data_IF_209972258391
#
_entry.id   IF_209972258391
#
_cell.length_a   1.000
_cell.length_b   1.000
_cell.length_c   1.000
_cell.angle_alpha   90.00
_cell.angle_beta   90.00
_cell.angle_gamma   90.00
#
_symmetry.space_group_name_H-M   'P 1'
#
loop_
_entity.id
_entity.type
_entity.pdbx_description
1 polymer ?
#
# COMPACT_ATOMS: atom_id res chain seq x y z
N UNK A 1 -20.42 26.86 -9.41
CA UNK A 1 -19.79 26.78 -8.68
C UNK A 1 -19.29 25.31 -8.72
N UNK A 2 -17.85 25.55 -8.18
CA UNK A 2 -16.61 23.98 -8.19
C UNK A 2 -17.57 23.12 -7.51
N UNK A 3 -17.74 21.66 -8.01
CA UNK A 3 -17.77 20.78 -7.40
C UNK A 3 -16.94 20.30 -5.65
N UNK A 4 -17.76 20.37 -4.83
CA UNK A 4 -16.83 20.02 -3.82
C UNK A 4 -16.40 18.60 -3.76
N UNK A 5 -14.75 18.83 -3.15
CA UNK A 5 -13.56 17.30 -3.58
C UNK A 5 -13.99 16.24 -2.72
N UNK A 6 -13.73 14.91 -3.49
CA UNK A 6 -14.09 13.72 -2.91
C UNK A 6 -13.50 13.51 -1.67
N UNK A 7 -13.83 12.67 -1.26
CA UNK A 7 -13.54 11.63 -0.02
C UNK A 7 -11.85 11.52 -0.40
N UNK A 8 -12.07 10.73 -1.39
CA UNK A 8 -10.78 10.61 -2.25
C UNK A 8 -9.34 11.28 -2.65
N UNK A 9 -10.67 12.37 -3.02
CA UNK A 9 -9.48 13.63 -2.93
C UNK A 9 -8.90 14.25 -2.09
N UNK A 10 -9.67 14.35 -0.72
CA UNK A 10 -9.23 14.96 0.20
C UNK A 10 -8.46 13.85 1.05
N UNK A 11 -8.66 12.81 0.97
CA UNK A 11 -7.42 11.47 1.39
C UNK A 11 -6.54 11.70 0.86
N UNK A 12 -6.06 11.74 -0.19
CA UNK A 12 -4.68 11.69 -1.11
C UNK A 12 -3.60 12.73 -0.73
N UNK A 13 -4.23 14.07 -0.77
CA UNK A 13 -3.65 15.56 -0.64
C UNK A 13 -3.51 15.46 1.02
N UNK A 14 -3.63 14.81 2.04
CA UNK A 14 -3.30 14.49 3.26
C UNK A 14 -2.70 13.72 3.10
N UNK A 15 -2.58 12.33 2.58
CA UNK A 15 -1.70 10.93 2.31
C UNK A 15 -0.23 12.01 1.88
N UNK A 16 -0.29 12.61 0.67
CA UNK A 16 0.44 13.25 -0.01
C UNK A 16 1.70 14.01 1.03
N UNK A 17 0.53 14.75 2.25
CA UNK A 17 1.74 15.60 2.81
C UNK A 17 2.38 14.48 4.12
N UNK A 18 1.55 13.71 4.41
CA UNK A 18 2.31 13.05 5.29
C UNK A 18 3.53 12.19 5.01
N UNK A 19 3.51 11.73 3.50
CA UNK A 19 4.70 11.01 2.95
C UNK A 19 5.15 11.84 3.03
N UNK A 20 5.60 13.70 2.23
CA UNK A 20 6.63 14.59 1.83
C UNK A 20 7.11 14.79 3.24
N UNK A 21 6.12 15.04 4.40
CA UNK A 21 7.21 15.50 5.76
C UNK A 21 7.78 14.22 6.60
N UNK A 22 7.23 13.08 6.33
CA UNK A 22 8.30 11.63 6.18
C UNK A 22 9.07 11.67 5.80
N UNK A 23 9.68 12.08 4.58
CA UNK A 23 10.69 11.95 3.34
C UNK A 23 10.89 13.23 2.98
N UNK A 24 11.33 14.44 3.45
CA UNK A 24 11.44 16.13 3.45
C UNK A 24 12.64 15.66 1.94
N UNK A 25 11.95 16.32 0.94
CA UNK A 25 12.96 16.42 -0.13
C UNK A 25 12.86 15.36 -1.41
N UNK A 26 11.72 14.02 -0.91
CA UNK A 26 12.38 12.65 -1.30
C UNK A 26 13.36 11.94 -0.35
N UNK A 27 13.56 12.31 0.34
CA UNK A 27 15.46 11.55 1.17
C UNK A 27 14.11 10.39 2.25
N UNK A 28 15.01 9.83 1.96
CA UNK A 28 14.16 8.57 2.82
C UNK A 28 15.19 8.24 4.16
N UNK A 29 15.41 8.05 5.67
CA UNK A 29 15.94 7.22 6.28
C UNK A 29 16.00 5.93 6.08
N UNK A 30 17.03 4.98 6.45
CA UNK A 30 17.87 3.74 6.04
C UNK A 30 16.80 2.47 7.04
N UNK A 31 15.91 2.06 6.61
CA UNK A 31 15.37 1.21 7.42
C UNK A 31 15.88 0.26 7.64
N UNK A 32 16.89 -0.53 7.32
CA UNK A 32 17.64 -1.76 7.59
C UNK A 32 19.06 -2.02 9.09
N UNK A 33 18.83 -2.23 10.06
CA UNK A 33 19.28 -2.40 11.11
C UNK A 33 19.95 -3.76 11.23
N UNK A 34 21.16 -3.96 12.19
CA UNK A 34 21.89 -4.89 11.66
C UNK A 34 21.78 -5.11 13.93
N UNK A 35 21.15 -6.40 14.09
CA UNK A 35 20.90 -6.92 15.78
C UNK A 35 22.81 -7.25 16.13
N UNK A 36 23.14 -7.24 17.44
CA UNK A 36 24.38 -7.60 17.54
C UNK A 36 24.61 -9.09 17.34
N UNK A 37 24.39 -9.90 16.44
CA UNK A 37 24.27 -11.10 15.91
C UNK A 37 24.90 -10.46 14.60
N UNK A 38 24.88 -9.64 14.15
CA UNK A 38 24.95 -9.08 12.58
C UNK A 38 24.11 -9.81 11.56
N UNK A 39 22.86 -10.04 11.95
CA UNK A 39 21.63 -10.14 11.13
C UNK A 39 20.58 -9.16 11.13
N UNK A 40 20.45 -9.00 10.06
CA UNK A 40 19.66 -7.49 8.83
C UNK A 40 17.95 -8.00 9.60
N UNK A 41 17.90 -6.64 10.24
CA UNK A 41 16.51 -6.54 10.50
C UNK A 41 15.95 -5.50 9.61
N UNK A 42 14.76 -5.29 9.47
CA UNK A 42 14.10 -3.75 9.08
C UNK A 42 13.33 -3.37 9.71
N UNK A 43 13.22 -2.10 10.03
CA UNK A 43 11.97 -1.30 10.44
C UNK A 43 11.13 -0.25 10.24
N UNK A 44 9.93 -0.97 9.87
CA UNK A 44 8.94 -0.15 9.59
C UNK A 44 8.84 1.42 9.96
N UNK A 45 8.73 2.06 9.75
CA UNK A 45 8.03 3.92 9.85
C UNK A 45 6.14 3.37 10.49
N UNK A 46 6.03 3.31 11.80
CA UNK A 46 5.21 2.98 12.24
C UNK A 46 4.48 4.44 12.84
N UNK A 47 4.98 5.56 13.18
CA UNK A 47 4.78 7.11 13.19
C UNK A 47 4.07 7.37 11.69
N UNK A 48 4.84 6.99 10.35
CA UNK A 48 4.26 7.46 9.29
C UNK A 48 2.68 6.49 9.13
N UNK A 49 2.26 5.15 9.08
CA UNK A 49 1.37 4.24 9.55
C UNK A 49 0.67 4.77 10.41
N UNK A 50 0.75 5.55 10.96
CA UNK A 50 -0.41 5.85 12.33
C UNK A 50 -1.13 7.04 11.73
N UNK A 51 -0.47 8.09 11.78
CA UNK A 51 -0.88 9.09 10.67
C UNK A 51 -1.41 8.77 9.79
N UNK A 52 -1.31 7.97 8.62
CA UNK A 52 -2.29 7.59 7.39
C UNK A 52 -3.05 6.98 7.57
N UNK A 53 -3.25 6.00 8.93
CA UNK A 53 -4.68 5.42 9.33
C UNK A 53 -5.56 6.54 9.55
N UNK A 54 -4.99 7.39 10.41
CA UNK A 54 -5.78 8.49 11.11
C UNK A 54 -6.12 9.33 9.87
N UNK A 55 -6.42 9.25 8.92
CA UNK A 55 -6.76 9.84 7.90
C UNK A 55 -8.42 9.48 7.32
N UNK A 56 -8.90 7.88 7.23
CA UNK A 56 -9.90 7.71 7.22
C UNK A 56 -10.93 7.92 8.17
N UNK A 57 -10.52 7.82 9.54
CA UNK A 57 -11.51 8.47 10.34
C UNK A 57 -11.46 10.01 10.97
N UNK A 58 -10.40 10.58 10.32
CA UNK A 58 -10.55 12.10 10.30
C UNK A 58 -12.04 12.42 9.64
N UNK A 59 -11.57 11.87 8.06
CA UNK A 59 -12.57 12.14 7.06
C UNK A 59 -13.61 10.93 7.26
N UNK A 60 -13.88 10.21 8.27
CA UNK A 60 -15.30 9.39 8.14
C UNK A 60 -15.43 8.95 6.95
N UNK A 61 -14.38 8.10 6.39
CA UNK A 61 -15.13 7.94 5.13
C UNK A 61 -14.95 6.27 5.37
N UNK A 62 -16.51 5.72 4.92
CA UNK A 62 -16.99 4.81 4.88
C UNK A 62 -15.79 3.47 3.73
N UNK A 63 -15.82 2.32 4.03
CA UNK A 63 -15.73 0.85 3.44
C UNK A 63 -15.38 1.28 2.33
N UNK A 64 -16.85 1.89 1.73
CA UNK A 64 -16.72 1.94 0.00
C UNK A 64 -16.11 2.70 -0.53
N UNK A 65 -15.71 3.48 0.01
CA UNK A 65 -14.77 4.70 -0.50
C UNK A 65 -13.31 3.86 -1.00
N UNK A 66 -12.97 3.08 -0.55
CA UNK A 66 -11.59 2.21 -0.80
C UNK A 66 -10.88 3.16 0.30
N UNK A 67 -10.80 4.29 0.55
CA UNK A 67 -9.61 5.45 1.73
C UNK A 67 -9.38 4.38 2.93
N UNK A 68 -10.33 3.74 3.21
CA UNK A 68 -9.67 2.44 4.66
C UNK A 68 -8.53 1.69 4.25
N UNK A 69 -8.24 1.12 2.97
CA UNK A 69 -7.15 0.14 2.48
C UNK A 69 -6.64 1.37 1.78
N UNK A 70 -6.59 2.21 1.17
CA UNK A 70 -5.71 3.01 0.69
C UNK A 70 -4.67 3.67 1.72
N UNK A 71 -5.05 3.73 2.78
CA UNK A 71 -3.86 4.41 4.06
C UNK A 71 -2.85 2.96 4.01
N UNK A 72 -2.84 1.91 3.60
CA UNK A 72 -2.21 0.97 3.48
C UNK A 72 -1.26 0.90 2.78
N UNK A 73 -2.16 0.92 1.59
CA UNK A 73 -1.29 0.99 -0.13
C UNK A 73 0.23 2.11 0.09
N UNK A 74 -0.98 3.29 0.60
CA UNK A 74 0.42 4.07 0.65
C UNK A 74 1.63 4.40 1.59
N UNK A 75 1.26 3.75 2.69
CA UNK A 75 2.09 3.11 3.58
C UNK A 75 3.10 2.30 3.17
N UNK A 76 2.59 1.23 2.43
CA UNK A 76 3.10 0.18 1.94
C UNK A 76 4.57 0.87 0.52
N UNK A 77 3.82 1.70 -0.27
CA UNK A 77 4.27 2.32 -1.00
C UNK A 77 5.55 3.05 -0.75
N UNK A 78 5.44 4.10 0.02
CA UNK A 78 6.08 4.72 0.91
C UNK A 78 7.13 3.79 1.19
N UNK A 79 7.29 2.61 2.47
CA UNK A 79 8.03 1.89 2.93
C UNK A 79 9.42 1.27 1.64
N UNK A 80 8.58 0.66 0.53
CA UNK A 80 9.13 -0.29 -0.79
C UNK A 80 10.15 1.13 -1.33
N UNK A 81 10.12 2.01 -1.41
CA UNK A 81 10.74 3.60 -1.67
C UNK A 81 11.94 3.77 -0.56
N UNK A 82 11.09 3.46 0.20
CA UNK A 82 12.08 3.62 2.30
C UNK A 82 13.45 2.67 2.01
N UNK A 83 13.26 1.67 1.37
CA UNK A 83 14.12 0.19 1.29
C UNK A 83 15.19 0.75 0.20
N UNK A 84 14.74 1.62 -0.80
CA UNK A 84 15.97 2.14 -2.03
C UNK A 84 14.95 1.40 -2.94
N UNK A 85 13.96 1.11 -3.16
CA UNK A 85 13.59 0.38 -4.95
C UNK A 85 13.01 2.13 -4.90
N UNK A 86 12.99 2.25 -6.68
CA UNK A 86 13.20 2.75 -7.44
C UNK A 86 11.88 3.84 -6.97
N UNK A 87 11.35 5.06 -7.08
CA UNK A 87 10.63 5.81 -6.52
C UNK A 87 9.27 5.94 -7.68
N UNK A 88 9.89 5.89 -9.02
CA UNK A 88 8.81 5.85 -10.26
C UNK A 88 9.04 4.34 -10.66
N UNK A 89 9.35 3.30 -10.08
CA UNK A 89 9.27 1.92 -10.57
C UNK A 89 7.83 1.22 -9.66
N UNK A 90 8.01 2.04 -8.32
CA UNK A 90 7.21 1.44 -7.31
C UNK A 90 5.91 2.35 -7.55
N UNK A 91 4.65 1.60 -7.36
CA UNK A 91 3.07 2.78 -7.25
C UNK A 91 2.40 2.08 -6.20
N UNK A 92 1.43 2.93 -5.64
CA UNK A 92 1.43 4.17 -5.77
C UNK A 92 2.36 5.06 -5.68
N UNK A 93 2.58 6.32 -6.45
CA UNK A 93 3.27 7.28 -6.90
C UNK A 93 2.98 8.18 -5.32
N UNK A 94 3.95 8.76 -4.99
CA UNK A 94 3.69 10.07 -3.45
C UNK A 94 2.94 11.37 -3.93
N UNK A 95 2.42 11.11 -5.51
CA UNK A 95 2.26 12.44 -6.21
C UNK A 95 1.54 12.02 -7.22
N UNK A 96 0.32 12.42 -7.97
CA UNK A 96 -0.14 12.42 -9.59
C UNK A 96 1.10 12.65 -10.08
N UNK A 97 0.78 11.63 -11.55
CA UNK A 97 -0.03 10.40 -11.53
C UNK A 97 0.33 9.50 -10.46
N UNK A 98 -0.23 8.83 -9.89
CA UNK A 98 -0.46 7.98 -9.26
C UNK A 98 0.48 6.68 -9.78
N UNK A 99 0.11 6.02 -11.01
CA UNK A 99 1.23 5.57 -12.01
C UNK A 99 1.16 6.23 -12.90
N UNK A 100 2.37 5.74 -13.33
CA UNK A 100 3.40 6.28 -14.39
C UNK A 100 4.96 5.85 -14.59
N UNK A 101 4.53 4.96 -15.59
CA UNK A 101 5.95 3.81 -16.88
C UNK A 101 6.96 4.98 -17.05
N UNK A 102 8.08 4.01 -16.31
CA UNK A 102 9.74 4.71 -16.16
C UNK A 102 10.09 4.88 -17.86
N UNK A 103 9.59 4.38 -18.47
CA UNK A 103 9.97 5.01 -19.64
C UNK A 103 9.77 6.14 -20.01
N UNK A 104 8.39 7.00 -19.42
CA UNK A 104 7.46 7.98 -19.77
C UNK A 104 8.49 9.23 -18.56
N UNK A 105 8.52 8.65 -17.38
CA UNK A 105 10.10 9.52 -16.20
C UNK A 105 10.93 9.46 -17.28
N UNK A 106 12.05 8.97 -17.80
CA UNK A 106 13.09 8.79 -18.50
C UNK A 106 12.71 9.87 -19.95
N UNK A 107 11.96 9.83 -20.64
CA UNK A 107 11.45 10.68 -21.12
C UNK A 107 11.31 12.45 -20.87
N UNK A 108 10.27 12.61 -19.68
CA UNK A 108 9.92 13.56 -19.09
C UNK A 108 11.55 14.53 -18.71
N UNK A 109 12.39 13.78 -17.80
CA UNK A 109 13.68 14.20 -17.77
C UNK A 109 14.80 14.28 -18.84
N UNK A 110 14.77 14.31 -19.66
CA UNK A 110 15.61 14.41 -21.05
C UNK A 110 14.68 15.96 -22.30
N UNK A 111 13.09 15.94 -21.87
CA UNK A 111 12.69 17.00 -22.57
C UNK A 111 13.31 18.64 -21.78
N UNK A 112 13.09 19.74 -22.31
CA UNK A 112 13.61 21.48 -22.07
C UNK A 112 11.79 21.21 -21.11
N UNK A 113 12.70 22.16 -19.64
CA UNK A 113 11.43 22.27 -18.73
C UNK A 113 10.00 22.85 -19.74
N UNK A 114 10.10 24.00 -20.46
CA UNK A 114 8.83 23.80 -20.97
C UNK A 114 7.80 22.75 -21.62
N UNK A 115 8.71 21.96 -22.13
CA UNK A 115 7.99 20.80 -22.83
C UNK A 115 7.76 19.64 -21.23
N UNK A 116 8.43 19.34 -20.52
CA UNK A 116 8.07 18.51 -19.58
C UNK A 116 7.11 19.47 -19.18
N UNK A 117 6.53 20.55 -18.62
CA UNK A 117 5.25 21.41 -17.75
C UNK A 117 4.11 21.12 -18.64
N UNK A 118 4.46 20.78 -19.87
CA UNK A 118 3.24 20.99 -20.95
C UNK A 118 2.72 19.33 -20.89
N UNK A 119 3.82 18.36 -21.02
CA UNK A 119 3.42 17.25 -20.58
C UNK A 119 2.97 16.54 -19.76
N UNK A 120 3.71 16.85 -18.42
CA UNK A 120 2.90 17.19 -16.84
C UNK A 120 1.78 17.16 -16.91
N UNK A 121 1.13 18.06 -17.12
CA UNK A 121 0.28 19.52 -17.54
C UNK A 121 -1.09 17.53 -18.29
N UNK A 122 -0.64 17.29 -19.19
CA UNK A 122 -1.61 16.45 -19.90
C UNK A 122 -1.41 14.70 -19.14
N UNK A 123 -0.47 14.87 -18.58
CA UNK A 123 -0.31 13.13 -17.56
C UNK A 123 -1.76 13.88 -16.68
N UNK A 124 -1.53 14.88 -16.06
CA UNK A 124 -2.28 15.19 -14.67
C UNK A 124 -3.62 15.67 -15.25
N UNK A 125 -4.43 15.30 -16.37
CA UNK A 125 -5.31 16.10 -16.73
C UNK A 125 -6.61 15.12 -16.75
N UNK A 126 -7.94 15.48 -16.32
CA UNK A 126 -8.69 14.03 -16.11
C UNK A 126 -9.18 13.29 -17.36
N UNK A 127 -8.10 13.16 -18.78
CA UNK A 127 -8.16 12.24 -19.34
C UNK A 127 -6.81 11.95 -19.81
N UNK A 128 -5.77 11.30 -18.97
CA UNK A 128 -4.71 11.17 -19.31
C UNK A 128 -4.77 10.56 -20.90
N UNK A 129 -3.75 10.45 -21.67
CA UNK A 129 -3.47 9.24 -22.47
C UNK A 129 -3.26 7.90 -22.06
N UNK A 130 -4.42 6.77 -22.61
CA UNK A 130 -4.32 5.80 -22.57
C UNK A 130 -2.82 5.24 -21.96
N UNK A 131 -2.89 4.44 -20.93
CA UNK A 131 -1.44 3.74 -20.95
C UNK A 131 -0.52 4.41 -20.14
N UNK A 132 -0.44 5.64 -20.66
CA UNK A 132 0.46 6.63 -20.21
C UNK A 132 0.57 7.03 -19.01
N UNK A 133 -0.76 7.14 -18.27
CA UNK A 133 -1.46 7.58 -16.49
C UNK A 133 -2.16 6.76 -16.49
N UNK A 134 -2.31 6.29 -14.93
CA UNK A 134 -3.39 5.66 -14.58
C UNK A 134 -3.53 5.46 -13.07
N UNK A 135 -4.63 5.11 -12.51
CA UNK A 135 -5.19 5.86 -11.01
C UNK A 135 -4.91 4.70 -10.40
N UNK A 136 -5.50 3.44 -10.98
CA UNK A 136 -5.19 1.53 -10.47
C UNK A 136 -4.26 1.21 -11.25
N UNK A 137 -3.53 -0.12 -11.05
CA UNK A 137 -2.78 -0.58 -11.49
C UNK A 137 -2.98 -2.02 -11.75
N UNK A 138 -3.45 -2.45 -13.17
CA UNK A 138 -4.21 -3.29 -13.83
C UNK A 138 -2.89 -4.45 -14.31
N UNK A 139 -2.89 -5.46 -13.98
CA UNK A 139 -2.13 -6.37 -14.68
C UNK A 139 -2.87 -8.08 -14.70
N UNK A 140 -2.37 -7.96 -15.89
CA UNK A 140 -2.90 -9.32 -16.64
C UNK A 140 -2.84 -10.80 -15.34
N UNK A 141 -3.80 -11.88 -15.01
CA UNK A 141 -3.51 -12.73 -13.81
C UNK A 141 -3.63 -13.98 -14.76
N UNK A 142 -3.47 -15.14 -14.98
CA UNK A 142 -3.93 -16.04 -15.33
C UNK A 142 -4.96 -15.89 -16.25
N UNK A 143 -5.86 -16.03 -16.14
CA UNK A 143 -7.76 -16.02 -16.74
C UNK A 143 -8.33 -14.88 -17.03
N UNK A 144 -7.88 -13.78 -15.72
CA UNK A 144 -8.15 -12.58 -16.42
C UNK A 144 -7.53 -10.90 -16.01
N UNK A 145 -7.53 -9.57 -15.81
CA UNK A 145 -6.89 -8.70 -15.39
C UNK A 145 -7.39 -8.87 -13.98
N UNK A 146 -6.34 -7.92 -13.17
CA UNK A 146 -6.30 -8.01 -11.66
C UNK A 146 -6.22 -6.91 -11.53
N UNK A 147 -6.90 -5.85 -10.52
CA UNK A 147 -6.48 -4.37 -10.03
C UNK A 147 -5.34 -5.41 -8.55
N UNK A 148 -4.28 -4.82 -8.86
CA UNK A 148 -2.97 -4.98 -7.48
C UNK A 148 -3.30 -3.35 -7.02
N UNK A 149 -2.86 -3.44 -5.40
CA UNK A 149 -3.05 -2.25 -4.67
C UNK A 149 -1.44 -1.79 -4.45
N UNK A 150 -0.41 -2.28 -4.16
CA UNK A 150 0.77 -2.38 -4.44
C UNK A 150 1.84 -2.75 -5.68
N UNK A 151 2.11 -2.02 -6.62
CA UNK A 151 3.07 -2.89 -7.83
C UNK A 151 4.41 -2.46 -7.72
N UNK A 152 5.40 -2.93 -8.01
CA UNK A 152 6.84 -2.70 -8.78
C UNK A 152 6.80 -3.40 -10.37
N UNK A 153 7.06 -2.75 -10.90
CA UNK A 153 7.16 -2.96 -12.74
C UNK A 153 7.92 -2.46 -13.58
N UNK A 154 8.93 -3.06 -14.25
CA UNK A 154 9.41 -2.50 -15.44
C UNK A 154 9.31 -2.91 -16.79
N UNK A 155 9.72 -2.05 -17.67
CA UNK A 155 9.97 -2.83 -19.12
C UNK A 155 10.92 -3.99 -19.54
N UNK A 156 11.81 -4.20 -18.16
CA UNK A 156 12.66 -4.87 -18.96
C UNK A 156 12.66 -6.32 -17.73
N UNK A 157 12.06 -6.41 -16.70
CA UNK A 157 11.57 -7.16 -16.39
C UNK A 157 10.56 -7.66 -15.91
N UNK A 158 9.26 -6.88 -16.16
CA UNK A 158 8.04 -6.92 -15.90
C UNK A 158 7.60 -7.12 -14.43
N UNK A 159 6.46 -7.16 -14.36
CA UNK A 159 5.92 -7.59 -12.55
C UNK A 159 7.30 -8.10 -11.86
N UNK A 160 7.65 -7.08 -10.43
CA UNK A 160 8.90 -7.90 -9.89
C UNK A 160 7.89 -8.36 -8.47
N UNK A 161 7.25 -6.98 -7.97
CA UNK A 161 6.46 -7.01 -6.66
C UNK A 161 4.92 -6.78 -6.89
N UNK A 162 4.07 -7.80 -6.24
CA UNK A 162 2.66 -7.15 -6.29
C UNK A 162 2.08 -7.35 -4.87
N UNK A 163 1.33 -7.03 -4.30
CA UNK A 163 0.98 -6.97 -3.11
C UNK A 163 -0.39 -6.32 -2.75
N UNK A 164 -1.41 -7.17 -2.67
CA UNK A 164 -2.92 -7.02 -2.36
C UNK A 164 -2.82 -6.60 -1.08
N UNK A 165 -3.52 -5.52 -0.92
CA UNK A 165 -4.50 -5.24 0.94
C UNK A 165 -5.68 -5.69 0.92
N UNK A 166 -6.04 -5.49 1.79
CA UNK A 166 -7.57 -5.93 2.34
C UNK A 166 -7.60 -5.28 3.60
N UNK A 167 -8.87 -4.30 4.00
CA UNK A 167 -9.05 -3.62 5.65
C UNK A 167 -10.75 -4.57 5.80
N UNK A 168 -10.45 -4.89 7.49
CA UNK A 168 -11.72 -5.18 7.93
C UNK A 168 -12.05 -4.52 9.15
N UNK A 169 -13.02 -3.41 9.31
CA UNK A 169 -13.50 -2.85 10.56
C UNK A 169 -14.67 -3.32 11.15
N UNK A 170 -15.57 -4.42 10.92
CA UNK A 170 -16.72 -4.85 11.30
C UNK A 170 -17.50 -6.19 10.59
N UNK A 171 -18.29 -6.61 11.09
CA UNK A 171 -18.73 -7.67 10.52
C UNK A 171 -17.77 -9.04 9.98
N UNK A 172 -17.09 -9.32 11.39
CA UNK A 172 -15.83 -10.02 11.12
C UNK A 172 -16.79 -11.96 10.77
N UNK A 173 -17.73 -11.90 11.20
CA UNK A 173 -18.70 -13.34 11.55
C UNK A 173 -19.45 -13.44 10.08
N UNK A 174 -19.38 -12.65 8.78
CA UNK A 174 -20.14 -12.67 7.43
C UNK A 174 -18.88 -12.67 6.92
N UNK A 175 -17.66 -12.30 7.16
CA UNK A 175 -17.18 -11.46 5.86
C UNK A 175 -16.10 -12.21 5.57
N UNK A 176 -15.09 -12.62 7.32
CA UNK A 176 -13.84 -12.66 7.11
C UNK A 176 -13.50 -14.17 6.35
N UNK A 177 -14.05 -14.98 5.97
CA UNK A 177 -14.03 -16.49 5.62
C UNK A 177 -13.63 -16.54 3.65
N UNK A 178 -14.97 -15.45 3.62
CA UNK A 178 -15.13 -14.89 2.15
C UNK A 178 -13.69 -13.72 1.87
N UNK A 179 -13.12 -13.31 2.08
CA UNK A 179 -12.22 -12.90 2.27
C UNK A 179 -10.87 -12.99 2.01
N UNK A 180 -10.91 -14.48 2.96
CA UNK A 180 -9.41 -15.45 2.91
C UNK A 180 -9.72 -16.21 1.93
N UNK A 181 -10.65 -16.66 1.43
CA UNK A 181 -11.11 -17.56 0.20
C UNK A 181 -10.55 -16.88 -1.23
N UNK A 182 -11.21 -15.16 -1.32
CA UNK A 182 -10.71 -14.76 -2.75
C UNK A 182 -9.32 -14.10 -2.70
N UNK A 183 -8.70 -13.88 -1.14
CA UNK A 183 -7.30 -14.09 -1.09
C UNK A 183 -6.76 -14.91 -1.62
N UNK A 184 -6.88 -16.32 -1.74
CA UNK A 184 -6.51 -17.41 -2.14
C UNK A 184 -6.64 -17.63 -3.73
N UNK A 185 -7.69 -17.14 -4.18
CA UNK A 185 -7.96 -16.81 -5.38
C UNK A 185 -6.68 -16.25 -6.22
N UNK A 186 -6.67 -14.46 -5.74
CA UNK A 186 -6.15 -13.66 -6.37
C UNK A 186 -4.85 -14.12 -6.59
N UNK A 187 -3.96 -15.14 -5.39
CA UNK A 187 -2.89 -15.52 -5.10
C UNK A 187 -2.35 -15.78 -6.49
N UNK A 188 -3.40 -17.80 -6.27
CA UNK A 188 -3.46 -18.12 -7.34
C UNK A 188 -3.15 -17.51 -8.87
N UNK A 189 -4.35 -16.77 -9.18
CA UNK A 189 -4.82 -16.04 -10.54
C UNK A 189 -3.14 -15.35 -10.82
N UNK A 190 -2.72 -14.52 -9.93
CA UNK A 190 -1.14 -13.62 -9.96
C UNK A 190 -0.27 -14.76 -10.40
N UNK A 191 0.06 -15.70 -8.89
CA UNK A 191 1.24 -16.58 -9.39
C UNK A 191 1.26 -17.02 -10.79
N UNK A 192 0.19 -17.78 -11.54
CA UNK A 192 0.49 -18.84 -12.05
C UNK A 192 0.55 -17.68 -13.87
N UNK A 193 0.54 -16.61 -14.13
CA UNK A 193 1.12 -15.99 -14.78
C UNK A 193 2.75 -14.91 -14.24
N UNK A 194 2.59 -14.81 -13.26
CA UNK A 194 4.03 -13.84 -12.69
C UNK A 194 5.02 -14.49 -11.30
N UNK A 195 5.44 -16.16 -11.82
CA UNK A 195 5.86 -16.82 -10.92
C UNK A 195 7.65 -16.50 -10.48
N UNK A 196 7.75 -15.35 -11.10
CA UNK A 196 8.96 -14.46 -10.74
C UNK A 196 9.00 -13.35 -9.86
N UNK A 197 7.49 -12.89 -9.64
CA UNK A 197 7.32 -11.36 -8.93
C UNK A 197 7.16 -11.90 -7.85
N UNK A 198 7.71 -11.14 -6.40
CA UNK A 198 7.31 -11.00 -5.18
C UNK A 198 6.11 -10.52 -5.12
N UNK A 199 5.21 -11.85 -4.46
CA UNK A 199 3.74 -11.65 -4.20
C UNK A 199 3.29 -11.32 -2.75
N UNK A 200 2.48 -10.52 -2.32
CA UNK A 200 2.70 -10.34 -1.13
C UNK A 200 1.03 -10.13 -0.70
N UNK A 201 0.69 -10.31 0.42
CA UNK A 201 -1.18 -9.76 0.94
C UNK A 201 -0.66 -9.16 1.98
N UNK A 202 -1.33 -7.77 2.54
CA UNK A 202 -1.33 -7.15 4.08
C UNK A 202 -2.89 -7.25 4.28
N UNK A 203 -3.16 -7.75 5.65
CA UNK A 203 -4.72 -7.31 5.93
C UNK A 203 -4.71 -6.59 7.29
N UNK A 204 -5.54 -5.37 7.44
CA UNK A 204 -5.65 -4.57 7.85
C UNK A 204 -6.97 -4.83 9.17
N UNK A 205 -6.71 -5.32 10.63
CA UNK A 205 -8.48 -5.80 10.84
C UNK A 205 -7.89 -4.90 12.28
N UNK A 206 -9.30 -4.38 12.22
CA UNK A 206 -9.92 -3.49 14.00
C UNK A 206 -9.51 -4.52 15.14
N UNK A 207 -8.70 -3.79 15.84
CA UNK A 207 -8.61 -4.60 17.45
C UNK A 207 -9.88 -4.98 18.03
N UNK A 208 -11.03 -4.73 17.66
CA UNK A 208 -12.40 -4.84 18.77
C UNK A 208 -12.85 -6.51 18.33
N UNK A 209 -12.45 -7.42 17.33
CA UNK A 209 -12.16 -8.69 16.67
C UNK A 209 -12.16 -9.37 17.73
N UNK A 210 -11.04 -8.93 18.91
CA UNK A 210 -10.66 -9.57 19.89
C UNK A 210 -11.57 -10.29 21.11
N UNK A 211 -12.41 -8.78 21.12
CA UNK A 211 -13.44 -9.00 21.87
C UNK A 211 -14.78 -9.44 21.95
N UNK A 212 -15.16 -8.89 20.50
CA UNK A 212 -16.70 -9.17 19.68
C UNK A 212 -16.53 -10.99 19.20
N UNK A 213 -15.30 -11.10 18.92
CA UNK A 213 -15.22 -12.74 18.49
C UNK A 213 -13.79 -12.94 18.12
N UNK A 214 -13.11 -13.60 19.63
CA UNK A 214 -12.34 -13.83 19.70
C UNK A 214 -12.08 -15.11 19.18
N UNK A 215 -12.41 -16.51 19.16
CA UNK A 215 -12.61 -17.89 17.81
C UNK A 215 -12.43 -17.17 16.72
N UNK A 216 -12.95 -16.76 16.10
CA UNK A 216 -12.82 -15.74 14.77
C UNK A 216 -11.84 -15.23 14.46
N UNK A 217 -11.14 -14.36 15.50
CA UNK A 217 -9.53 -13.87 15.35
C UNK A 217 -8.40 -14.57 15.18
N UNK A 218 -8.63 -15.69 16.37
CA UNK A 218 -7.93 -16.77 16.55
C UNK A 218 -7.83 -17.39 14.77
N UNK A 219 -9.34 -18.15 14.40
CA UNK A 219 -9.24 -18.91 12.87
C UNK A 219 -8.70 -17.93 11.87
N UNK A 220 -9.01 -16.91 11.86
CA UNK A 220 -8.55 -15.60 10.74
C UNK A 220 -7.34 -15.23 10.82
N UNK A 221 -6.48 -15.75 11.99
CA UNK A 221 -5.00 -15.70 12.54
C UNK A 221 -4.08 -16.81 11.94
N UNK A 222 -4.69 -17.85 11.93
CA UNK A 222 -4.36 -19.20 11.43
C UNK A 222 -4.22 -19.01 10.06
N UNK A 223 -5.67 -18.61 9.63
CA UNK A 223 -5.33 -18.49 7.64
C UNK A 223 -4.38 -18.07 7.35
N UNK A 224 -4.47 -16.52 7.85
CA UNK A 224 -3.47 -15.61 7.30
C UNK A 224 -2.06 -16.42 7.27
N UNK A 225 -1.60 -16.94 8.50
CA UNK A 225 -0.29 -17.82 8.54
C UNK A 225 -0.43 -19.05 7.46
N UNK A 226 -1.28 -19.38 7.42
CA UNK A 226 -0.88 -20.50 6.17
C UNK A 226 -1.04 -20.00 4.74
N UNK A 227 -1.96 -18.95 4.67
CA UNK A 227 -1.33 -18.50 3.31
C UNK A 227 -0.63 -17.75 2.63
N UNK A 228 0.58 -17.44 3.58
CA UNK A 228 1.83 -16.75 3.69
C UNK A 228 2.80 -17.70 3.44
N UNK A 229 2.40 -19.74 4.00
CA UNK A 229 3.22 -20.67 3.88
C UNK A 229 3.14 -21.19 2.93
N UNK A 230 2.09 -21.38 2.27
CA UNK A 230 1.55 -21.84 0.85
C UNK A 230 2.48 -21.90 -0.13
N UNK A 231 3.04 -22.76 -0.84
CA UNK A 231 3.72 -22.20 -2.16
C UNK A 231 3.25 -21.93 -3.58
N UNK A 232 2.03 -22.55 -3.51
CA UNK A 232 1.19 -21.42 -4.31
C UNK A 232 0.12 -20.57 -4.08
N UNK A 233 0.68 -19.96 -3.08
CA UNK A 233 0.11 -18.48 -2.63
C UNK A 233 0.63 -17.22 -2.84
N UNK A 234 0.76 -16.83 -1.44
CA UNK A 234 1.83 -15.50 -1.34
C UNK A 234 2.57 -16.15 -0.92
N UNK A 235 3.72 -15.34 -1.29
CA UNK A 235 5.25 -15.30 -0.44
C UNK A 235 5.25 -15.01 0.79
N UNK A 236 4.59 -13.52 1.33
CA UNK A 236 4.39 -13.66 2.68
C UNK A 236 2.98 -12.92 3.37
N UNK A 237 2.79 -12.91 4.14
CA UNK A 237 1.40 -12.10 4.16
C UNK A 237 1.88 -11.44 5.64
N UNK A 238 1.21 -10.37 5.66
CA UNK A 238 1.09 -8.99 7.13
C UNK A 238 -0.59 -9.07 7.50
N UNK A 239 0.12 -8.72 8.94
CA UNK A 239 -1.61 -8.57 9.62
C UNK A 239 -1.07 -7.36 10.19
N UNK A 240 -1.54 -6.39 10.36
CA UNK A 240 -1.83 -4.78 11.15
C UNK A 240 -3.23 -5.10 12.42
N UNK A 241 -3.12 -4.59 12.99
CA UNK A 241 -4.24 -4.77 14.14
C UNK A 241 -4.36 -3.28 14.19
N UNK A 242 -5.50 -2.21 14.17
CA UNK A 242 -5.49 -1.30 14.16
C UNK A 242 -6.14 -1.11 15.30
N UNK A 243 -6.38 -0.58 16.39
CA UNK A 243 -7.44 0.50 17.80
C UNK A 243 -7.39 1.80 17.45
N UNK A 244 -8.73 1.99 17.78
CA UNK A 244 -8.90 3.64 17.49
C UNK A 244 -10.42 3.62 18.80
N UNK A 245 -11.05 4.56 19.12
CA UNK A 245 -11.57 4.37 19.83
C UNK A 245 -13.35 4.49 19.87
N UNK A 246 -14.54 3.66 20.23
CA UNK A 246 -15.63 3.56 19.54
C UNK A 246 -15.91 4.97 18.85
N UNK A 247 -15.71 5.89 18.91
CA UNK A 247 -16.62 6.98 18.80
C UNK A 247 -16.17 7.59 17.20
N UNK A 248 -15.06 7.59 16.79
CA UNK A 248 -14.42 7.13 16.01
C UNK A 248 -14.99 6.67 14.62
N UNK A 249 -15.56 5.12 14.62
CA UNK A 249 -16.16 4.57 14.08
C UNK A 249 -17.28 4.90 13.31
N UNK A 250 -16.92 5.02 11.75
CA UNK A 250 -18.12 4.91 11.08
C UNK A 250 -19.25 3.91 11.00
N UNK A 251 -20.54 4.67 10.68
CA UNK A 251 -21.97 3.31 10.60
C UNK A 251 -21.80 2.90 9.10
N UNK A 252 -20.98 1.64 8.99
CA UNK A 252 -21.59 0.88 7.98
C UNK A 252 -22.90 0.45 7.60
N UNK A 253 -23.72 1.28 6.97
CA UNK A 253 -24.78 0.92 6.22
C UNK A 253 -24.70 -0.19 5.01
N UNK A 254 -25.49 -1.13 5.60
CA UNK A 254 -25.98 -1.98 5.24
C UNK A 254 -24.82 -3.40 4.82
N UNK A 255 -24.96 -4.81 4.55
CA UNK A 255 -23.88 -6.06 4.80
C UNK A 255 -22.68 -5.37 2.92
N UNK A 256 -21.46 -4.55 3.98
CA UNK A 256 -20.60 -4.61 2.92
C UNK A 256 -19.83 -5.55 2.44
N UNK A 257 -20.39 -5.80 0.87
CA UNK A 257 -20.26 -7.14 0.38
C UNK A 257 -18.87 -6.67 0.13
N UNK A 258 -17.90 -5.63 0.49
CA UNK A 258 -16.35 -5.38 0.50
C UNK A 258 -15.92 -4.22 -0.91
N UNK A 259 -14.36 -4.21 -0.63
CA UNK A 259 -14.11 -3.09 -1.68
C UNK A 259 -13.76 -3.52 -3.24
N UNK A 260 -14.95 -4.80 -3.40
CA UNK A 260 -14.98 -5.52 -4.53
C UNK A 260 -15.69 -4.11 -5.90
N UNK A 261 -14.88 -3.92 -6.63
CA UNK A 261 -15.98 -3.46 -8.04
C UNK A 261 -16.66 -4.86 -8.77
N UNK A 262 -17.75 -4.43 -9.39
CA UNK A 262 -17.96 -5.65 -9.85
C UNK A 262 -17.03 -6.61 -10.43
N UNK A 263 -17.28 -7.74 -10.20
CA UNK A 263 -16.17 -8.80 -10.90
C UNK A 263 -15.95 -9.21 -12.50
N UNK A 264 -16.54 -8.52 -13.17
CA UNK A 264 -16.60 -8.52 -14.46
C UNK A 264 -15.94 -6.87 -15.15
N UNK A 265 -15.90 -5.98 -13.88
CA UNK A 265 -15.02 -4.40 -14.00
C UNK A 265 -13.96 -5.35 -13.35
N UNK A 266 -13.74 -5.90 -12.45
CA UNK A 266 -12.78 -6.22 -11.67
C UNK A 266 -11.37 -7.10 -12.74
N UNK A 267 -12.51 -7.99 -13.46
CA UNK A 267 -11.90 -8.85 -14.44
C UNK A 267 -11.49 -7.83 -16.08
N UNK A 268 -11.84 -6.70 -15.96
CA UNK A 268 -11.30 -6.13 -17.64
C UNK A 268 -12.35 -6.37 -18.68
N UNK A 269 -13.53 -7.31 -18.24
CA UNK A 269 -14.40 -7.39 -19.18
C UNK A 269 -15.72 -6.68 -19.44
N UNK A 270 -15.86 -5.32 -18.59
CA UNK A 270 -16.42 -4.13 -18.70
C UNK A 270 -15.50 -3.26 -18.64
N UNK A 271 -15.30 -2.52 -19.67
CA UNK A 271 -14.96 -0.95 -19.20
C UNK A 271 -15.74 -0.10 -18.87
N UNK A 272 -15.24 0.55 -17.42
CA UNK A 272 -15.48 2.04 -16.88
C UNK A 272 -15.57 3.41 -17.51
N UNK A 273 -16.44 3.53 -17.83
CA UNK A 273 -16.14 5.02 -18.63
C UNK A 273 -15.47 6.31 -17.38
N UNK A 274 -15.21 5.49 -16.26
CA UNK A 274 -14.79 6.23 -14.80
C UNK A 274 -12.80 6.15 -15.22
N UNK A 275 -12.46 6.49 -16.55
CA UNK A 275 -11.36 6.97 -16.43
C UNK A 275 -11.23 8.06 -15.00
N UNK A 276 -10.94 7.98 -13.78
CA UNK A 276 -10.59 8.33 -12.38
C UNK A 276 -9.15 8.99 -13.19
N UNK A 277 -9.07 9.70 -14.12
CA UNK A 277 -8.09 10.67 -14.25
C UNK A 277 -7.68 11.67 -13.38
N UNK A 278 -6.76 11.05 -12.56
CA UNK A 278 -5.51 11.97 -12.42
C UNK A 278 -5.29 13.67 -12.09
N UNK A 279 -6.70 13.88 -12.08
CA UNK A 279 -6.92 15.18 -11.92
C UNK A 279 -7.03 15.25 -10.56
N UNK A 280 -6.22 15.91 -9.99
CA UNK A 280 -6.18 15.83 -8.19
C UNK A 280 -6.87 17.54 -8.24
N UNK A 281 -8.06 17.15 -7.23
CA UNK A 281 -9.19 18.55 -7.31
C UNK A 281 -7.88 19.24 -6.05
N UNK A 282 -8.09 20.53 -6.33
CA UNK A 282 -7.69 21.25 -5.48
C UNK A 282 -7.80 21.77 -3.93
N UNK A 283 -7.11 21.52 -2.73
CA UNK A 283 -7.82 21.48 -1.66
C UNK A 283 -6.75 22.88 -1.36
N UNK A 284 -7.34 23.63 0.04
CA UNK A 284 -6.46 24.66 0.17
C UNK A 284 -5.54 24.11 1.68
N UNK A 285 -4.25 24.72 1.29
CA UNK A 285 -3.09 24.16 2.46
C UNK A 285 -3.78 24.26 3.78
N UNK A 286 -4.39 25.04 4.31
CA UNK A 286 -4.98 25.32 5.25
C UNK A 286 -5.94 24.25 6.27
N UNK A 287 -6.40 23.58 5.04
CA UNK A 287 -7.68 22.55 5.48
C UNK A 287 -6.69 21.37 5.45
N UNK A 288 -5.53 21.23 5.18
CA UNK A 288 -4.37 20.05 5.00
C UNK A 288 -4.21 20.44 6.30
N UNK A 289 -3.56 21.02 6.61
CA UNK A 289 -2.77 21.56 7.79
C UNK A 289 -3.67 21.34 9.25
N UNK A 290 -5.09 21.97 9.09
CA UNK A 290 -5.97 21.82 10.45
C UNK A 290 -6.16 20.26 9.94
N UNK A 291 -6.36 19.59 9.17
CA UNK A 291 -6.41 18.03 9.14
C UNK A 291 -5.07 17.38 9.87
N UNK A 292 -3.71 17.87 9.48
CA UNK A 292 -2.88 16.98 10.40
C UNK A 292 -2.56 17.26 11.75
N UNK A 293 -3.36 18.49 12.36
CA UNK A 293 -3.34 18.82 13.71
C UNK A 293 -3.87 18.58 14.58
N UNK A 294 -5.25 17.74 13.50
CA UNK A 294 -6.37 17.00 14.51
C UNK A 294 -6.92 15.30 13.84
N UNK A 295 -5.78 14.95 13.88
CA UNK A 295 -5.75 13.58 13.23
C UNK A 295 -5.72 12.71 14.11
N UNK A 296 -7.41 11.55 14.42
CA UNK A 296 -7.68 10.77 15.57
C UNK A 296 -6.21 10.13 15.70
N UNK A 297 -5.84 9.44 16.93
CA UNK A 297 -5.13 8.42 17.28
C UNK A 297 -5.21 7.39 16.97
N UNK A 298 -4.26 6.76 16.80
CA UNK A 298 -4.47 4.91 16.22
C UNK A 298 -3.43 4.45 17.08
N UNK A 299 -3.73 3.49 17.20
CA UNK A 299 -2.65 2.27 18.13
C UNK A 299 -2.52 1.14 17.26
N UNK A 300 -1.49 0.86 17.40
CA UNK A 300 -0.73 -0.57 17.02
C UNK A 300 -0.61 -2.01 17.80
N UNK A 301 -1.37 -2.46 18.24
CA UNK A 301 -1.48 -3.66 19.19
C UNK A 301 -0.59 -4.92 18.53
N UNK A 302 0.70 -4.65 18.16
CA UNK A 302 1.82 -5.44 17.95
C UNK A 302 1.84 -6.80 19.13
N UNK A 303 1.78 -6.50 20.24
CA UNK A 303 1.83 -7.95 21.33
C UNK A 303 0.53 -8.88 20.33
N UNK A 304 -0.46 -8.56 19.69
CA UNK A 304 -1.54 -9.46 19.05
C UNK A 304 -1.18 -9.93 17.89
N UNK A 305 -0.17 -9.61 17.67
CA UNK A 305 -0.01 -9.78 16.01
C UNK A 305 1.21 -10.91 16.15
N UNK A 306 1.35 -12.49 15.28
CA UNK A 306 2.02 -13.48 15.52
C UNK A 306 3.12 -12.74 14.73
N UNK A 307 4.66 -13.00 15.52
CA UNK A 307 5.81 -13.02 14.97
C UNK A 307 5.77 -12.62 13.20
N UNK A 308 5.49 -13.87 12.99
CA UNK A 308 5.77 -13.73 11.34
C UNK A 308 4.53 -13.15 10.61
N UNK A 309 3.35 -12.64 11.07
CA UNK A 309 2.88 -11.91 10.07
C UNK A 309 2.98 -10.41 10.70
N UNK A 310 4.06 -10.22 11.11
CA UNK A 310 4.49 -8.74 11.13
C UNK A 310 5.02 -7.87 10.26
N UNK A 311 4.67 -6.67 10.00
CA UNK A 311 5.27 -5.56 8.45
C UNK A 311 6.40 -5.59 8.79
N UNK A 312 7.34 -5.86 10.30
CA UNK A 312 8.77 -5.83 9.68
C UNK A 312 9.46 -7.49 8.81
N UNK A 313 8.69 -8.57 9.36
CA UNK A 313 9.11 -9.80 8.47
C UNK A 313 8.73 -9.53 7.16
N UNK A 314 7.67 -9.36 6.72
CA UNK A 314 6.98 -9.30 5.32
C UNK A 314 7.76 -8.19 4.67
N UNK A 315 7.67 -6.97 4.81
CA UNK A 315 8.56 -6.28 3.93
C UNK A 315 9.88 -6.61 4.01
N UNK A 316 10.70 -6.94 4.96
CA UNK A 316 11.74 -7.55 4.70
C UNK A 316 12.00 -8.49 3.54
N UNK A 317 11.20 -9.44 3.46
CA UNK A 317 10.78 -10.92 2.85
C UNK A 317 10.70 -10.44 1.74
N UNK A 318 9.94 -9.36 1.11
CA UNK A 318 9.08 -8.96 0.01
C UNK A 318 10.51 -8.55 -0.68
N UNK A 319 11.29 -7.55 0.11
CA UNK A 319 12.56 -7.08 -0.66
C UNK A 319 13.40 -7.60 -1.13
N UNK A 320 13.85 -8.78 -0.20
CA UNK A 320 14.69 -9.74 -0.28
C UNK A 320 14.35 -10.68 -1.61
N UNK A 321 13.00 -11.04 -1.88
CA UNK A 321 13.17 -11.77 -3.18
C UNK A 321 12.79 -11.15 -4.62
N UNK A 322 12.77 -9.60 -4.19
CA UNK A 322 13.07 -8.93 -5.35
C UNK A 322 14.51 -8.59 -5.77
N UNK A 323 15.40 -8.53 -5.18
CA UNK A 323 16.27 -8.54 -4.85
C UNK A 323 17.30 -9.79 -5.51
N UNK A 324 16.57 -11.06 -4.66
CA UNK A 324 17.15 -11.92 -5.02
C UNK A 324 17.04 -12.65 -6.47
N UNK A 325 15.88 -11.91 -7.35
CA UNK A 325 15.52 -12.41 -8.51
C UNK A 325 15.93 -11.68 -9.66
N UNK A 326 17.05 -10.44 -9.14
CA UNK A 326 17.11 -9.66 -9.94
C UNK A 326 19.20 -9.80 -9.95
N UNK A 327 19.76 -9.33 -11.15
CA UNK A 327 20.92 -9.64 -10.64
C UNK A 327 21.58 -7.70 -10.41
N UNK A 328 22.85 -7.95 -9.81
CA UNK A 328 23.46 -7.06 -9.08
C UNK A 328 23.19 -5.34 -9.96
N UNK A 329 22.86 -5.43 -11.21
CA UNK A 329 22.92 -4.10 -11.40
C UNK A 329 21.50 -3.34 -11.47
N UNK A 330 21.03 -4.41 -10.93
CA UNK A 330 19.12 -3.72 -10.59
C UNK A 330 19.13 -3.73 -9.11
N UNK A 331 18.24 -2.64 -8.66
CA UNK A 331 17.56 -2.15 -7.20
C UNK A 331 19.12 -1.68 -6.68
N UNK A 332 19.88 -1.30 -6.98
CA UNK A 332 21.19 -0.77 -6.46
C UNK A 332 21.18 -0.13 -4.80
N UNK A 333 20.40 1.30 -5.22
CA UNK A 333 20.09 1.50 -3.56
C UNK A 333 19.45 0.28 -2.82
N UNK A 334 18.72 -0.01 -3.07
CA UNK A 334 18.18 -0.95 -2.20
C UNK A 334 18.85 -2.07 -1.40
N UNK A 335 20.12 -2.83 -2.37
CA UNK A 335 21.02 -3.12 -2.15
C UNK A 335 22.42 -2.49 -0.95
N UNK A 336 22.37 -1.21 -1.60
CA UNK A 336 23.19 -0.49 -0.66
C UNK A 336 23.03 -0.12 0.27
N UNK A 337 21.34 0.30 0.62
CA UNK A 337 20.96 0.41 2.12
C UNK A 337 21.09 -0.57 3.08
N UNK A 338 20.90 -1.98 2.33
CA UNK A 338 20.91 -2.78 3.10
C UNK A 338 22.63 -3.50 3.66
N UNK A 339 23.55 -3.38 3.21
CA UNK A 339 24.71 -3.41 2.97
C UNK A 339 25.17 -2.12 3.88
N UNK A 340 24.64 -0.65 3.79
CA UNK A 340 25.10 0.02 4.79
C UNK A 340 24.19 0.06 5.94
N UNK A 341 23.51 -0.98 6.31
CA UNK A 341 22.57 -0.95 7.59
C UNK A 341 23.62 -0.74 9.23
N UNK A 342 23.18 0.18 9.91
CA UNK A 342 23.82 -0.01 11.18
C UNK A 342 23.75 -0.56 11.99
N UNK A 343 24.14 -0.83 12.89
CA UNK A 343 24.33 -1.76 14.47
C UNK A 343 22.93 -0.95 14.99
N UNK A 344 21.71 -1.57 15.36
CA UNK A 344 20.74 -1.03 16.06
C UNK A 344 21.24 -0.71 17.40
N UNK A 345 20.81 0.82 17.89
CA UNK A 345 21.64 1.59 18.68
C UNK A 345 20.63 0.79 20.43
N UNK A 346 21.72 0.45 20.82
CA UNK A 346 21.38 -0.14 22.67
C UNK A 346 20.13 1.29 22.81
N UNK A 347 18.95 0.81 22.99
CA UNK A 347 18.17 1.28 24.11
C UNK A 347 18.58 1.27 25.44
N UNK A 348 19.07 2.16 25.44
CA UNK A 348 19.53 2.72 27.26
C UNK A 348 19.05 1.74 28.25
N UNK A 349 19.86 1.10 28.77
CA UNK A 349 18.88 0.70 30.41
C UNK A 349 18.41 2.02 30.97
N UNK A 350 17.30 2.04 30.86
CA UNK A 350 16.74 3.17 31.70
C UNK A 350 16.60 2.63 33.19
N UNK A 351 17.29 3.51 33.86
CA UNK A 351 17.74 2.91 35.42
C UNK A 351 16.87 3.53 36.15
#
# INVERSE_FOLDING_TARGET
MAAEPSTKAKAWAIFDRIVADAAPNGEHSNPWVKDESGALSYEPDYDTLIKLLGVPLYLKAPTTTGVPALALDVWLSYELRRSGLDADAVWPRPSAPRILPGPIVSLLNKVTAKERDALWKRLQAKTPPTGAAASSANILGKNYLKQVDVVMSNWAAGPELLISTKRMDSSFGKNAANRVEESYGDAKNLRLRHPLAALGFVYGLRSTIFDESPDKAEWLIDLLQKLGREDDAYHAVSLIVIEYGPHLAVDETADDEGDGEDPLVEAGVIETDEADGGQEEYIEQSEIDIALATLPVVELPWERVPVDLRPDRFIAEMIRRVIDATPVNLHKNARARRAEAEPRPLLGAES
#
